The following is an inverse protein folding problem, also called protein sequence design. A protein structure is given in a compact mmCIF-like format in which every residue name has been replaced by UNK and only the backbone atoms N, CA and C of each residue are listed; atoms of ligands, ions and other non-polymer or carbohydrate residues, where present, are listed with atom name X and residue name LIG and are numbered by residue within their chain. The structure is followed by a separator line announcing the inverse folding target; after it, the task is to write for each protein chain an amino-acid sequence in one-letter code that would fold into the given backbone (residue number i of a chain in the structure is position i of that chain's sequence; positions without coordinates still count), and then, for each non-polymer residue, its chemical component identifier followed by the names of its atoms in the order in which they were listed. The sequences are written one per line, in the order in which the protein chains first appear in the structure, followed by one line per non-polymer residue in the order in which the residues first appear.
data_IF_395640078493
#
_entry.id   IF_395640078493
#
_cell.length_a   1.000
_cell.length_b   1.000
_cell.length_c   1.000
_cell.angle_alpha   90.00
_cell.angle_beta   90.00
_cell.angle_gamma   90.00
#
_symmetry.space_group_name_H-M   'P 1'
#
loop_
_entity.id
_entity.type
_entity.pdbx_description
1 polymer ?
#
# COMPACT_ATOMS: atom_id res chain seq x y z
N UNK A 1 -3.72 -74.62 2.95
CA UNK A 1 -5.30 -74.91 3.26
C UNK A 1 -5.89 -73.34 3.50
N UNK A 2 -6.09 -72.77 2.42
CA UNK A 2 -7.55 -71.58 3.11
C UNK A 2 -8.60 -72.28 2.54
N UNK A 3 -9.96 -71.83 2.87
CA UNK A 3 -10.37 -70.31 3.51
C UNK A 3 -11.72 -70.59 4.57
N UNK A 4 -11.98 -69.01 5.21
CA UNK A 4 -13.60 -68.51 4.81
C UNK A 4 -13.81 -67.65 5.77
N UNK A 5 -13.75 -66.28 5.23
CA UNK A 5 -15.42 -65.48 5.68
C UNK A 5 -15.48 -64.82 6.53
N UNK A 6 -16.00 -63.47 7.45
CA UNK A 6 -16.87 -62.55 6.66
C UNK A 6 -16.54 -61.31 7.24
N UNK A 7 -16.65 -59.97 6.31
CA UNK A 7 -16.34 -58.63 7.17
C UNK A 7 -17.66 -58.25 7.96
N UNK A 8 -17.81 -57.54 8.86
CA UNK A 8 -18.65 -56.63 9.84
C UNK A 8 -18.57 -55.68 9.82
N UNK A 9 -18.76 -54.43 8.71
CA UNK A 9 -19.23 -52.88 8.90
C UNK A 9 -18.75 -52.02 9.98
N UNK A 10 -18.00 -51.04 10.49
CA UNK A 10 -18.82 -50.30 11.04
C UNK A 10 -18.08 -49.37 10.09
N UNK A 11 -19.70 -48.61 9.74
CA UNK A 11 -20.21 -47.54 9.00
C UNK A 11 -20.48 -46.50 9.84
N UNK A 12 -19.50 -45.68 9.77
CA UNK A 12 -20.38 -44.02 9.79
C UNK A 12 -20.59 -43.44 10.99
N UNK A 13 -20.26 -42.21 11.69
CA UNK A 13 -20.27 -41.15 12.13
C UNK A 13 -18.97 -40.34 12.35
N UNK A 14 -18.87 -40.11 11.54
CA UNK A 14 -17.85 -38.53 10.71
C UNK A 14 -19.30 -37.72 10.91
N UNK A 15 -19.42 -37.02 12.03
CA UNK A 15 -20.32 -35.92 12.13
C UNK A 15 -19.79 -34.72 10.94
N UNK A 16 -19.89 -34.51 10.02
CA UNK A 16 -20.13 -33.50 9.10
C UNK A 16 -20.86 -32.25 9.98
N UNK A 17 -20.20 -31.41 10.71
CA UNK A 17 -20.38 -30.45 10.65
C UNK A 17 -20.54 -29.47 9.25
N UNK A 18 -21.58 -29.70 8.65
CA UNK A 18 -21.74 -28.73 7.49
C UNK A 18 -22.42 -27.51 7.90
N UNK A 19 -21.09 -26.67 8.50
CA UNK A 19 -20.78 -25.13 8.30
C UNK A 19 -21.86 -24.70 6.71
N UNK A 20 -22.75 -24.57 6.52
CA UNK A 20 -23.61 -23.72 5.56
C UNK A 20 -22.93 -22.86 5.19
N UNK A 21 -22.23 -22.62 4.03
CA UNK A 21 -21.66 -21.40 3.82
C UNK A 21 -22.83 -21.11 3.11
N UNK A 22 -23.46 -19.64 3.99
CA UNK A 22 -24.42 -18.75 3.05
C UNK A 22 -24.18 -18.39 1.57
N UNK A 23 -24.83 -18.75 0.60
CA UNK A 23 -24.49 -18.57 -0.29
C UNK A 23 -25.03 -17.16 -0.67
N UNK A 24 -24.25 -16.04 -1.39
CA UNK A 24 -24.44 -14.91 -1.26
C UNK A 24 -26.13 -14.82 -1.89
N UNK A 25 -27.12 -14.05 -1.84
CA UNK A 25 -28.57 -14.10 -2.24
C UNK A 25 -28.93 -14.07 -4.12
N UNK A 26 -29.36 -15.07 -3.69
CA UNK A 26 -30.32 -15.34 -5.43
C UNK A 26 -31.38 -14.52 -5.36
N UNK A 27 -30.79 -12.86 -5.12
CA UNK A 27 -32.24 -12.00 -5.90
C UNK A 27 -31.68 -10.82 -6.79
N UNK A 28 -31.93 -11.16 -7.72
CA UNK A 28 -32.58 -9.84 -8.76
C UNK A 28 -31.67 -9.46 -9.43
N UNK A 29 -30.57 -10.08 -9.63
CA UNK A 29 -29.29 -9.31 -11.23
C UNK A 29 -28.66 -9.47 -11.10
N UNK A 30 -27.94 -10.43 -12.55
CA UNK A 30 -26.90 -11.26 -12.79
C UNK A 30 -25.47 -10.29 -12.69
N UNK A 31 -26.06 -8.85 -12.62
CA UNK A 31 -24.86 -7.66 -12.52
C UNK A 31 -24.08 -7.37 -11.75
N UNK A 32 -22.73 -7.80 -12.10
CA UNK A 32 -21.58 -7.90 -11.13
C UNK A 32 -21.45 -6.18 -10.47
N UNK A 33 -21.16 -6.26 -9.20
CA UNK A 33 -21.36 -5.46 -8.47
C UNK A 33 -20.10 -3.84 -8.85
N UNK A 34 -20.03 -3.01 -9.78
CA UNK A 34 -18.98 -2.26 -9.74
C UNK A 34 -18.53 -1.65 -8.25
N UNK A 35 -17.19 -1.15 -8.53
CA UNK A 35 -16.86 -0.29 -7.09
C UNK A 35 -16.38 1.26 -7.85
N UNK A 36 -17.31 2.50 -7.21
CA UNK A 36 -16.19 3.81 -6.93
C UNK A 36 -15.14 3.94 -6.63
N UNK A 37 -14.76 4.84 -6.99
CA UNK A 37 -13.12 5.24 -6.80
C UNK A 37 -12.72 5.50 -4.95
N UNK A 38 -13.96 6.04 -4.49
CA UNK A 38 -14.49 6.06 -2.92
C UNK A 38 -14.36 4.98 -2.17
N UNK A 39 -14.66 3.83 -2.63
CA UNK A 39 -14.76 2.66 -1.92
C UNK A 39 -13.79 1.71 -2.35
N UNK A 40 -12.47 2.34 -3.34
CA UNK A 40 -11.86 1.54 -3.79
C UNK A 40 -10.54 2.37 -2.65
N UNK A 41 -10.46 3.37 -2.57
CA UNK A 41 -9.50 3.94 -1.12
C UNK A 41 -9.80 3.53 -0.09
N UNK A 42 -11.07 3.48 0.06
CA UNK A 42 -11.66 2.51 1.60
C UNK A 42 -10.95 1.44 1.46
N UNK A 43 -11.21 0.48 1.02
CA UNK A 43 -10.56 -0.83 1.03
C UNK A 43 -8.79 -0.95 0.86
N UNK A 44 -8.28 -0.08 0.05
CA UNK A 44 -6.61 -0.31 -0.21
C UNK A 44 -6.35 1.80 -0.75
N UNK A 45 -5.65 1.97 0.15
CA UNK A 45 -5.38 3.80 -0.12
C UNK A 45 -3.67 3.81 -0.69
N UNK A 46 -3.08 2.71 -1.24
CA UNK A 46 -1.39 2.45 -1.84
C UNK A 46 -1.53 3.90 -2.42
N UNK A 47 -2.52 4.55 -3.06
CA UNK A 47 -2.44 5.44 -4.49
C UNK A 47 -1.86 5.47 -5.79
N UNK A 48 -1.85 6.00 -6.64
CA UNK A 48 -1.48 5.83 -7.83
C UNK A 48 -0.33 5.12 -8.22
N UNK A 49 -0.46 4.26 -9.00
CA UNK A 49 0.97 3.79 -9.39
C UNK A 49 2.36 5.03 -9.56
N UNK A 50 3.39 4.97 -9.40
CA UNK A 50 4.25 6.12 -9.57
C UNK A 50 4.59 5.68 -11.67
N UNK A 51 4.55 6.77 -11.98
CA UNK A 51 4.73 6.72 -13.72
C UNK A 51 6.13 5.96 -14.02
N UNK A 52 6.88 5.73 -13.39
CA UNK A 52 8.40 5.08 -13.64
C UNK A 52 7.76 3.68 -13.50
N UNK A 53 7.02 3.23 -12.80
CA UNK A 53 6.57 1.46 -13.04
C UNK A 53 5.66 1.43 -14.05
N UNK A 54 5.00 2.38 -14.43
CA UNK A 54 4.35 2.23 -15.52
C UNK A 54 5.18 2.15 -16.92
N UNK A 55 5.75 2.68 -16.86
CA UNK A 55 6.84 2.52 -17.91
C UNK A 55 7.65 1.35 -17.70
N UNK A 56 8.02 0.84 -16.39
CA UNK A 56 8.90 -0.27 -16.69
C UNK A 56 8.23 -1.73 -16.57
N UNK A 57 8.25 -1.53 -18.10
CA UNK A 57 6.68 -2.97 -18.29
C UNK A 57 7.79 -4.10 -18.88
N UNK A 58 8.35 -4.89 -17.80
CA UNK A 58 9.10 -6.09 -17.99
C UNK A 58 8.40 -7.47 -19.47
N UNK A 59 7.34 -7.03 -19.04
CA UNK A 59 6.50 -8.14 -20.27
C UNK A 59 6.59 -7.57 -21.62
N UNK A 60 6.50 -6.51 -22.31
CA UNK A 60 7.01 -6.34 -23.18
C UNK A 60 8.82 -6.72 -23.78
N UNK A 61 9.56 -6.85 -22.92
CA UNK A 61 11.06 -7.57 -22.99
C UNK A 61 10.52 -8.85 -23.60
N UNK A 62 9.54 -9.68 -23.26
CA UNK A 62 9.11 -10.71 -24.04
C UNK A 62 9.10 -10.94 -25.43
N UNK A 63 9.00 -10.02 -26.31
CA UNK A 63 9.42 -9.33 -27.79
C UNK A 63 10.50 -9.14 -28.44
N UNK A 64 11.90 -8.98 -26.83
CA UNK A 64 13.65 -9.49 -27.16
C UNK A 64 13.59 -10.13 -25.97
N UNK A 65 12.99 -10.91 -25.85
CA UNK A 65 13.53 -12.39 -24.46
C UNK A 65 15.06 -12.87 -24.82
N UNK A 66 15.50 -12.82 -26.16
CA UNK A 66 16.97 -13.86 -26.39
C UNK A 66 17.93 -13.97 -24.89
N UNK A 67 17.57 -12.60 -24.10
CA UNK A 67 18.84 -13.12 -23.00
C UNK A 67 18.32 -13.95 -21.83
N UNK A 68 17.34 -13.57 -21.45
CA UNK A 68 16.30 -14.30 -20.25
C UNK A 68 15.69 -15.42 -20.69
N UNK A 69 15.35 -15.92 -21.65
CA UNK A 69 14.95 -16.80 -22.05
C UNK A 69 16.57 -18.20 -22.69
N UNK A 70 17.33 -17.83 -23.10
CA UNK A 70 18.49 -18.34 -23.17
C UNK A 70 19.46 -18.69 -21.10
N UNK A 71 18.99 -18.21 -20.42
CA UNK A 71 18.80 -18.37 -18.98
C UNK A 71 17.80 -19.48 -18.68
N UNK A 72 16.76 -19.75 -18.97
CA UNK A 72 15.60 -20.64 -18.78
C UNK A 72 15.20 -21.74 -19.67
N UNK A 73 15.74 -21.66 -21.01
CA UNK A 73 15.38 -22.93 -21.94
C UNK A 73 17.08 -23.80 -21.71
N UNK A 74 18.03 -23.34 -21.35
CA UNK A 74 19.52 -23.86 -20.91
C UNK A 74 19.53 -24.82 -19.65
N UNK A 75 18.98 -24.26 -18.73
CA UNK A 75 19.00 -24.54 -17.48
C UNK A 75 17.57 -25.20 -16.94
N UNK A 76 17.45 -26.55 -16.78
CA UNK A 76 16.00 -27.53 -16.34
C UNK A 76 15.78 -26.76 -15.20
N UNK A 77 14.40 -26.55 -15.08
CA UNK A 77 13.91 -26.08 -13.61
C UNK A 77 14.81 -25.74 -13.15
N UNK A 78 15.40 -24.34 -13.06
CA UNK A 78 16.11 -23.70 -11.95
C UNK A 78 15.15 -23.00 -10.77
N UNK A 79 15.32 -23.92 -10.00
CA UNK A 79 14.27 -23.74 -8.17
C UNK A 79 14.58 -21.68 -8.52
N UNK A 80 13.35 -21.38 -8.24
CA UNK A 80 13.22 -19.67 -8.24
C UNK A 80 14.35 -19.70 -6.55
N UNK A 81 15.18 -18.62 -6.80
CA UNK A 81 16.11 -18.60 -6.08
C UNK A 81 15.24 -17.94 -4.44
N UNK A 82 15.45 -18.52 -3.28
CA UNK A 82 14.33 -18.27 -2.10
C UNK A 82 14.80 -16.08 -1.84
N UNK A 83 13.73 -15.64 -1.70
CA UNK A 83 14.06 -14.58 -1.23
C UNK A 83 13.32 -14.30 0.14
N UNK A 84 14.11 -13.80 1.05
CA UNK A 84 13.92 -13.92 2.70
C UNK A 84 13.70 -12.60 2.98
N UNK A 85 12.59 -11.56 3.27
CA UNK A 85 12.16 -10.76 3.82
C UNK A 85 12.44 -10.33 5.30
N UNK A 86 12.95 -9.95 6.29
CA UNK A 86 13.54 -9.82 7.14
C UNK A 86 12.39 -8.34 7.83
N UNK A 87 11.08 -9.15 8.03
CA UNK A 87 10.17 -8.19 9.15
C UNK A 87 10.13 -7.18 10.30
N UNK A 88 10.75 -5.76 10.35
CA UNK A 88 10.25 -5.15 11.70
C UNK A 88 8.73 -4.96 12.01
N UNK A 89 8.11 -5.34 12.72
CA UNK A 89 6.91 -5.04 13.26
C UNK A 89 6.85 -4.09 14.49
N UNK A 90 5.94 -2.92 14.57
CA UNK A 90 5.55 -1.99 15.38
C UNK A 90 4.26 -1.63 15.58
N UNK A 91 3.82 -2.18 16.39
CA UNK A 91 2.42 -2.32 16.94
C UNK A 91 1.99 -1.15 17.93
N UNK A 92 1.01 -0.51 17.76
CA UNK A 92 0.52 1.14 17.60
C UNK A 92 -0.60 1.17 18.35
N UNK A 93 -0.23 1.15 19.92
CA UNK A 93 -1.83 1.66 21.40
C UNK A 93 -2.08 2.64 21.66
N UNK A 94 -3.22 2.95 21.76
CA UNK A 94 -3.28 3.95 22.91
C UNK A 94 -3.17 3.78 24.35
N UNK A 95 -2.78 4.57 25.15
CA UNK A 95 -2.70 4.69 26.44
C UNK A 95 -3.94 4.21 27.25
N UNK A 96 -5.05 4.35 26.51
CA UNK A 96 -6.21 3.69 27.76
C UNK A 96 -6.77 2.44 27.01
N UNK A 97 -6.24 1.78 26.22
CA UNK A 97 -6.75 0.42 25.44
C UNK A 97 -6.23 -0.56 26.40
N UNK A 98 -7.28 -1.47 26.39
CA UNK A 98 -7.54 -2.57 27.27
C UNK A 98 -7.14 -4.10 26.80
N UNK A 99 -7.25 -4.25 25.01
CA UNK A 99 -6.59 -5.19 24.64
C UNK A 99 -5.45 -4.81 23.31
N UNK A 100 -4.90 -5.40 23.09
CA UNK A 100 -3.71 -5.51 22.00
C UNK A 100 -3.84 -6.55 21.52
N UNK A 101 -3.01 -6.77 19.94
CA UNK A 101 -2.34 -7.86 19.05
C UNK A 101 -2.14 -8.61 19.98
N UNK A 102 -2.56 -9.74 20.09
CA UNK A 102 -1.68 -10.89 20.34
C UNK A 102 -0.72 -12.02 19.45
N UNK A 103 0.21 -12.57 19.99
CA UNK A 103 1.53 -13.20 19.49
C UNK A 103 0.73 -14.03 18.80
N UNK A 104 -0.18 -14.98 18.77
CA UNK A 104 -0.61 -15.61 17.83
C UNK A 104 -1.56 -15.24 16.58
N UNK A 105 -2.19 -14.17 16.81
CA UNK A 105 -2.71 -13.14 15.59
C UNK A 105 -1.79 -12.67 14.76
N UNK A 106 -0.65 -12.59 15.30
CA UNK A 106 0.24 -12.01 14.56
C UNK A 106 1.32 -12.77 14.09
N UNK A 107 1.48 -14.34 14.57
CA UNK A 107 1.88 -15.73 14.08
C UNK A 107 1.03 -16.34 13.00
N UNK A 108 -0.11 -16.46 13.43
CA UNK A 108 -1.29 -16.46 12.16
C UNK A 108 -1.21 -15.76 11.22
N UNK A 109 -1.24 -14.40 11.40
CA UNK A 109 -1.01 -13.46 9.80
C UNK A 109 0.37 -13.49 9.06
N UNK A 110 1.46 -13.86 9.85
CA UNK A 110 2.67 -14.14 9.48
C UNK A 110 2.55 -15.71 8.32
N UNK A 111 2.08 -16.39 8.70
CA UNK A 111 1.63 -17.73 8.08
C UNK A 111 1.06 -17.90 6.75
N UNK A 112 0.00 -16.92 6.87
CA UNK A 112 -0.59 -15.88 5.63
C UNK A 112 -0.05 -15.90 4.83
N UNK A 113 0.57 -14.84 5.01
CA UNK A 113 1.68 -14.24 4.28
C UNK A 113 2.75 -15.27 3.53
N UNK A 114 3.16 -15.89 4.22
CA UNK A 114 3.94 -16.99 3.61
C UNK A 114 3.48 -17.95 3.17
N UNK A 115 2.17 -18.45 2.97
CA UNK A 115 1.38 -18.87 2.50
C UNK A 115 1.00 -18.71 1.20
N UNK A 116 0.63 -17.62 1.16
CA UNK A 116 0.27 -16.67 -0.56
C UNK A 116 1.45 -15.94 -1.04
N UNK A 117 2.45 -16.25 -0.47
CA UNK A 117 4.02 -15.66 -1.58
C UNK A 117 4.86 -17.24 -2.18
N UNK A 118 4.41 -18.09 -1.22
CA UNK A 118 4.99 -19.35 -1.91
C UNK A 118 5.38 -19.52 -2.68
N UNK A 119 4.65 -18.93 -4.08
CA UNK A 119 4.40 -18.78 -5.93
C UNK A 119 5.83 -18.49 -6.04
N UNK A 120 6.49 -17.59 -5.49
CA UNK A 120 7.40 -16.35 -5.67
C UNK A 120 8.42 -17.17 -5.15
N UNK A 121 8.33 -18.14 -4.27
CA UNK A 121 9.59 -18.80 -3.59
C UNK A 121 10.18 -17.14 -2.64
N UNK A 122 8.62 -16.62 -1.83
CA UNK A 122 9.27 -15.63 -1.29
C UNK A 122 8.47 -15.85 0.20
N UNK A 123 9.47 -15.76 1.35
CA UNK A 123 9.07 -15.72 2.90
C UNK A 123 9.27 -14.08 3.59
N UNK A 124 9.14 -14.31 4.65
CA UNK A 124 8.81 -13.71 5.24
C UNK A 124 9.22 -13.68 6.83
N UNK A 125 10.02 -13.17 7.84
CA UNK A 125 10.79 -13.80 8.95
C UNK A 125 11.17 -12.81 9.58
N UNK A 126 10.03 -12.30 11.07
CA UNK A 126 10.25 -11.43 11.73
C UNK A 126 11.46 -11.72 12.52
N UNK A 127 12.34 -10.12 12.31
CA UNK A 127 13.40 -9.70 12.94
C UNK A 127 13.16 -9.48 14.50
N UNK A 128 12.18 -8.22 15.00
CA UNK A 128 11.81 -7.47 15.85
C UNK A 128 10.48 -7.37 15.48
N UNK A 129 9.56 -7.56 17.22
CA UNK A 129 8.40 -6.89 17.29
C UNK A 129 7.80 -6.06 18.46
N UNK A 130 7.87 -4.56 18.25
CA UNK A 130 8.12 -3.87 19.38
C UNK A 130 6.17 -3.19 19.55
N UNK A 131 6.06 -3.04 20.94
CA UNK A 131 4.51 -2.37 21.03
C UNK A 131 4.87 -0.69 21.49
N UNK A 132 4.15 0.16 20.59
CA UNK A 132 4.82 1.70 21.00
C UNK A 132 3.03 2.15 21.60
N UNK A 133 3.14 2.80 22.57
CA UNK A 133 2.25 3.47 23.38
C UNK A 133 2.57 5.44 22.58
N UNK A 134 1.13 5.27 21.82
CA UNK A 134 1.37 6.63 21.22
C UNK A 134 -0.24 6.80 20.73
N UNK A 135 -0.97 8.06 20.95
CA UNK A 135 -2.33 7.78 20.87
C UNK A 135 -2.91 9.05 19.46
N UNK A 136 -1.75 9.07 18.87
CA UNK A 136 -2.00 9.73 17.63
C UNK A 136 -1.26 8.68 16.49
N UNK A 137 -0.54 7.69 16.80
CA UNK A 137 0.09 6.83 15.78
C UNK A 137 -1.14 6.11 15.92
N UNK A 138 -1.29 5.30 17.13
CA UNK A 138 -2.16 4.60 17.04
C UNK A 138 -3.66 4.68 16.50
N UNK A 139 -4.04 6.00 16.22
CA UNK A 139 -5.08 6.32 15.20
C UNK A 139 -4.52 6.66 13.71
N UNK A 140 -3.87 6.73 13.47
CA UNK A 140 -2.95 6.84 12.37
C UNK A 140 -3.00 8.26 11.47
N UNK A 141 -2.97 9.18 12.82
CA UNK A 141 -3.42 11.02 12.48
C UNK A 141 -1.95 11.15 12.09
N UNK A 142 -0.72 10.83 11.89
CA UNK A 142 0.58 11.22 11.98
C UNK A 142 1.79 9.94 11.40
N UNK A 143 1.16 9.50 9.94
CA UNK A 143 1.58 8.14 9.64
C UNK A 143 2.73 8.26 8.93
N UNK A 144 3.08 9.67 8.26
CA UNK A 144 4.21 9.91 7.51
C UNK A 144 5.35 9.75 8.89
N UNK A 145 5.09 10.15 9.25
CA UNK A 145 6.65 10.74 10.57
C UNK A 145 6.79 9.47 11.46
N UNK A 146 5.10 8.32 11.38
CA UNK A 146 5.44 7.20 12.32
C UNK A 146 6.41 6.69 11.17
N UNK A 147 6.06 6.04 9.95
CA UNK A 147 7.24 5.55 9.00
C UNK A 147 8.48 5.96 9.44
N UNK A 148 8.58 7.21 8.87
CA UNK A 148 10.31 7.95 8.78
C UNK A 148 10.98 7.95 10.47
N UNK A 149 10.13 7.67 11.26
CA UNK A 149 11.02 7.81 12.33
C UNK A 149 11.43 6.13 13.05
N UNK A 150 10.50 5.58 12.73
CA UNK A 150 10.19 4.37 13.06
C UNK A 150 10.91 3.03 12.16
N UNK A 151 11.58 3.26 11.02
CA UNK A 151 12.01 2.90 9.63
C UNK A 151 13.26 2.00 10.45
N UNK A 152 13.51 1.00 10.16
CA UNK A 152 14.53 -0.18 10.23
C UNK A 152 14.99 -0.93 9.35
N UNK A 153 16.41 -0.76 9.08
CA UNK A 153 17.17 -1.71 8.03
C UNK A 153 17.16 -0.67 6.85
N UNK A 154 16.93 -1.51 5.42
CA UNK A 154 17.04 -0.67 3.86
C UNK A 154 16.10 -0.88 3.40
N UNK A 155 16.13 -0.90 2.06
CA UNK A 155 14.99 -2.03 0.81
C UNK A 155 14.72 -2.57 1.22
N UNK A 156 15.47 -4.10 1.43
CA UNK A 156 15.13 -5.27 1.41
C UNK A 156 14.43 -5.48 2.60
N UNK A 157 14.27 -4.78 3.67
CA UNK A 157 13.43 -4.79 5.39
C UNK A 157 12.74 -4.35 5.27
N UNK A 158 11.21 -5.41 5.08
CA UNK A 158 9.61 -4.47 5.76
C UNK A 158 9.65 -4.11 6.74
N UNK A 159 9.06 -2.62 6.83
CA UNK A 159 9.06 -1.95 8.56
C UNK A 159 6.93 -2.35 8.07
N UNK A 160 6.70 -3.22 9.09
CA UNK A 160 5.22 -3.15 9.76
C UNK A 160 4.44 -2.50 10.18
N UNK A 161 3.67 -1.31 10.23
CA UNK A 161 3.40 -0.79 11.44
C UNK A 161 1.46 -1.03 11.64
N UNK A 162 1.66 -1.68 12.54
CA UNK A 162 -0.05 -2.23 13.11
C UNK A 162 -0.54 -0.87 14.01
N UNK A 163 -1.82 -0.50 13.54
CA UNK A 163 -2.25 0.62 14.05
C UNK A 163 -4.07 0.25 14.88
N UNK A 164 -4.68 0.44 15.95
CA UNK A 164 -5.77 0.22 16.31
C UNK A 164 -6.46 0.58 15.31
N UNK A 165 -6.52 1.87 14.76
CA UNK A 165 -7.83 2.10 13.35
C UNK A 165 -6.55 2.94 12.73
N UNK A 166 -7.33 3.20 11.57
CA UNK A 166 -6.83 4.36 10.36
C UNK A 166 -7.47 5.57 9.99
N UNK A 167 -7.14 6.93 10.54
CA UNK A 167 -7.78 7.84 10.96
C UNK A 167 -9.39 7.44 11.90
N UNK A 168 -10.17 8.25 11.79
CA UNK A 168 -11.94 8.02 11.99
C UNK A 168 -12.77 6.94 11.44
N UNK A 169 -11.80 6.67 10.30
CA UNK A 169 -13.12 5.53 9.65
C UNK A 169 -12.27 4.02 9.95
N UNK A 170 -13.77 3.31 10.00
CA UNK A 170 -13.47 1.98 11.07
C UNK A 170 -13.14 0.85 9.76
N UNK A 171 -13.34 0.87 7.99
CA UNK A 171 -13.23 0.13 7.71
C UNK A 171 -11.53 0.65 6.18
N UNK A 172 -10.73 1.19 6.76
CA UNK A 172 -9.83 1.07 6.03
C UNK A 172 -8.66 0.13 6.48
N UNK A 173 -7.76 -0.63 5.50
CA UNK A 173 -7.19 -1.80 5.81
C UNK A 173 -5.88 -1.61 5.86
N UNK A 174 -5.63 -0.43 4.82
CA UNK A 174 -4.44 0.64 4.82
C UNK A 174 -3.16 0.26 4.20
N UNK A 175 -1.99 0.94 4.06
CA UNK A 175 -1.33 1.14 2.46
C UNK A 175 -0.20 0.16 2.72
N UNK A 176 0.47 0.24 1.49
CA UNK A 176 1.97 0.05 1.58
C UNK A 176 2.96 1.22 0.54
N UNK A 177 3.91 1.39 0.63
CA UNK A 177 5.02 1.67 -0.44
C UNK A 177 4.92 0.85 -1.35
N UNK A 178 4.95 1.46 -2.79
CA UNK A 178 5.79 1.00 -4.19
C UNK A 178 7.09 0.64 -4.08
N UNK A 179 7.54 0.30 -4.23
CA UNK A 179 9.43 -0.05 -4.58
C UNK A 179 9.73 1.54 -5.03
N UNK A 180 10.97 2.21 -4.17
CA UNK A 180 11.29 3.40 -4.45
C UNK A 180 12.36 3.34 -5.15
N UNK A 181 11.94 3.71 -6.51
CA UNK A 181 12.26 3.75 -7.89
C UNK A 181 13.45 4.74 -7.64
N UNK A 182 13.40 5.68 -7.00
CA UNK A 182 14.64 7.21 -7.24
C UNK A 182 14.71 7.27 -5.56
N UNK A 183 14.21 8.00 -4.63
CA UNK A 183 14.57 8.46 -3.64
C UNK A 183 13.88 7.19 -2.80
N UNK A 184 15.00 6.48 -2.19
CA UNK A 184 14.20 6.04 -0.53
C UNK A 184 14.44 6.62 0.73
N UNK A 185 12.99 7.24 0.66
CA UNK A 185 13.50 8.49 2.14
C UNK A 185 12.06 7.55 2.65
N UNK A 186 11.09 7.09 2.69
CA UNK A 186 10.07 6.72 3.36
C UNK A 186 9.83 5.32 2.19
N UNK A 187 9.30 4.21 3.30
CA UNK A 187 8.99 2.79 2.90
C UNK A 187 7.85 1.86 4.24
N UNK A 188 7.42 0.94 3.70
CA UNK A 188 6.67 0.29 4.40
C UNK A 188 5.61 0.13 3.97
N UNK A 189 5.11 -0.70 5.31
CA UNK A 189 3.29 -0.57 5.47
C UNK A 189 2.94 -0.13 6.43
N UNK A 190 1.19 0.35 6.36
CA UNK A 190 0.36 0.76 7.68
C UNK A 190 -0.77 -0.07 7.62
N UNK A 191 -1.12 -0.80 8.51
CA UNK A 191 -2.29 -1.37 8.65
C UNK A 191 -3.11 -1.46 9.88
N UNK A 192 -4.49 -1.48 9.25
CA UNK A 192 -5.46 -1.08 10.43
C UNK A 192 -5.40 -2.85 11.05
N UNK A 193 -5.25 -3.24 12.69
CA UNK A 193 -5.04 -4.60 13.25
C UNK A 193 -6.54 -5.20 12.92
N UNK A 194 -7.64 -4.71 12.64
CA UNK A 194 -8.71 -5.51 12.18
C UNK A 194 -8.60 -6.07 11.47
N UNK A 195 -8.35 -5.90 10.42
CA UNK A 195 -7.73 -6.52 9.51
C UNK A 195 -6.77 -7.99 9.46
N UNK A 196 -6.32 -7.98 10.42
CA UNK A 196 -6.08 -9.32 11.20
C UNK A 196 -6.82 -10.30 11.40
N UNK A 197 -6.83 -11.62 11.27
CA UNK A 197 -7.72 -12.57 12.11
C UNK A 197 -7.34 -12.59 13.42
N UNK A 198 -8.00 -12.64 14.36
CA UNK A 198 -7.86 -12.42 15.48
C UNK A 198 -7.39 -11.69 16.48
N UNK A 199 -7.19 -10.18 15.91
CA UNK A 199 -7.12 -8.93 16.37
C UNK A 199 -8.30 -8.50 17.40
N UNK A 200 -8.15 -7.47 18.46
CA UNK A 200 -8.89 -6.73 18.65
C UNK A 200 -9.57 -6.02 17.81
N UNK A 201 -11.05 -5.76 17.86
CA UNK A 201 -11.89 -5.38 16.83
C UNK A 201 -11.98 -6.05 15.56
N UNK A 202 -11.18 -6.90 15.23
CA UNK A 202 -11.60 -8.04 14.38
C UNK A 202 -13.22 -8.56 14.48
N UNK A 203 -13.92 -8.32 14.22
CA UNK A 203 -15.71 -8.78 14.09
C UNK A 203 -15.87 -9.58 12.90
N UNK A 204 -15.05 -10.08 11.77
CA UNK A 204 -15.64 -10.52 10.47
C UNK A 204 -14.40 -11.32 9.90
N UNK A 205 -14.94 -13.05 10.03
CA UNK A 205 -13.75 -13.79 9.34
C UNK A 205 -14.44 -13.97 8.33
N UNK A 206 -15.16 -13.48 7.44
CA UNK A 206 -16.00 -13.75 6.08
C UNK A 206 -15.17 -12.57 5.28
N UNK A 207 -15.17 -11.41 5.77
CA UNK A 207 -14.52 -10.28 5.23
C UNK A 207 -13.03 -10.26 5.00
N UNK A 208 -12.66 -10.22 6.19
CA UNK A 208 -11.30 -10.09 7.04
C UNK A 208 -10.18 -11.74 7.17
N UNK A 209 -9.61 -12.23 6.08
CA UNK A 209 -9.22 -13.70 6.45
C UNK A 209 -7.11 -13.17 6.54
N UNK A 210 -7.18 -12.11 6.63
CA UNK A 210 -5.44 -11.39 6.46
C UNK A 210 -5.21 -11.87 5.18
N UNK A 211 -5.89 -11.19 4.08
CA UNK A 211 -5.34 -11.24 3.09
C UNK A 211 -4.93 -10.16 2.29
N UNK A 212 -6.05 -9.02 3.08
CA UNK A 212 -5.68 -7.61 2.82
C UNK A 212 -3.85 -7.25 2.97
N UNK A 213 -3.39 -7.76 3.89
CA UNK A 213 -1.77 -7.61 3.92
C UNK A 213 -0.92 -8.13 2.98
N UNK A 214 -1.69 -9.73 1.84
CA UNK A 214 -1.12 -9.88 1.15
C UNK A 214 -1.20 -8.82 0.03
N UNK A 215 -2.13 -8.23 -0.58
CA UNK A 215 -2.75 -7.78 -1.52
C UNK A 215 -1.73 -5.86 -1.11
N UNK A 216 -1.83 -5.76 0.04
CA UNK A 216 -0.83 -4.52 0.39
C UNK A 216 0.77 -5.20 -0.24
N UNK A 217 1.29 -6.01 0.01
CA UNK A 217 2.39 -6.23 -0.46
C UNK A 217 2.94 -6.98 -1.38
N UNK A 218 1.38 -7.18 -2.09
CA UNK A 218 1.70 -6.84 -3.89
C UNK A 218 2.02 -5.70 -4.31
N UNK A 219 1.87 -4.43 -3.28
CA UNK A 219 1.80 -3.00 -3.88
C UNK A 219 3.55 -2.85 -3.63
N UNK A 220 4.17 -3.35 -2.33
CA UNK A 220 5.25 -3.51 -1.65
C UNK A 220 6.27 -4.56 -2.67
N UNK A 221 6.02 -5.03 -3.44
CA UNK A 221 6.80 -5.83 -4.46
C UNK A 221 6.31 -5.03 -6.12
N UNK A 222 5.87 -4.33 -6.42
CA UNK A 222 5.33 -3.44 -7.31
C UNK A 222 4.20 -3.90 -8.51
N UNK A 223 3.16 -4.74 -7.85
CA UNK A 223 2.28 -4.70 -8.60
C UNK A 223 1.60 -3.60 -8.34
N UNK A 224 0.41 -3.34 -9.21
CA UNK A 224 -0.44 -2.25 -9.23
C UNK A 224 -2.63 -3.31 -9.37
N UNK A 225 -3.58 -2.48 -8.90
CA UNK A 225 -5.00 -3.92 -8.92
C UNK A 225 -4.70 -3.80 -10.29
N UNK A 226 -5.16 -5.25 -10.36
CA UNK A 226 -5.55 -5.80 -11.89
C UNK A 226 -6.67 -5.13 -12.80
N UNK A 227 -7.54 -4.10 -11.83
CA UNK A 227 -8.08 -3.07 -12.54
C UNK A 227 -7.67 -2.14 -13.00
N UNK A 228 -6.22 -1.80 -13.31
CA UNK A 228 -5.71 -0.34 -14.05
C UNK A 228 -6.35 -0.13 -14.81
N UNK A 229 -6.32 0.90 -15.75
CA UNK A 229 -6.83 0.96 -16.89
C UNK A 229 -8.21 0.46 -17.58
N UNK A 230 -8.32 -0.50 -16.66
CA UNK A 230 -9.84 -0.71 -17.36
C UNK A 230 -10.21 -0.95 -18.53
N UNK A 231 -11.19 -1.18 -19.23
CA UNK A 231 -11.66 -1.89 -20.05
C UNK A 231 -10.83 -1.08 -21.26
N UNK A 232 -10.52 0.40 -21.03
CA UNK A 232 -9.92 0.97 -22.16
C UNK A 232 -8.68 0.23 -22.54
N UNK A 233 -7.65 -0.06 -21.85
CA UNK A 233 -6.19 -0.51 -21.93
C UNK A 233 -6.25 -0.97 -22.98
N UNK A 234 -5.35 -0.81 -24.28
CA UNK A 234 -4.89 -1.24 -24.86
C UNK A 234 -3.74 -2.68 -25.10
N UNK A 235 -3.37 -2.69 -24.42
CA UNK A 235 -2.45 -4.15 -23.63
C UNK A 235 -2.75 -4.52 -22.19
N UNK A 236 -2.36 -5.23 -22.01
CA UNK A 236 -2.14 -5.73 -20.01
C UNK A 236 -0.94 -5.40 -19.59
N UNK A 237 -0.82 -4.54 -18.71
CA UNK A 237 0.22 -3.91 -18.22
C UNK A 237 1.01 -5.54 -17.12
N UNK A 238 0.38 -6.11 -17.06
CA UNK A 238 0.70 -8.05 -16.82
C UNK A 238 -0.06 -8.27 -18.04
N UNK A 239 1.36 -9.45 -18.82
CA UNK A 239 0.60 -10.34 -19.96
C UNK A 239 -0.08 -10.96 -19.65
N UNK A 240 -0.37 -11.62 -18.32
CA UNK A 240 -1.32 -13.02 -18.19
C UNK A 240 -2.53 -12.28 -17.22
N UNK A 241 -2.81 -10.87 -17.18
CA UNK A 241 -4.15 -10.10 -16.42
C UNK A 241 -4.71 -9.74 -17.20
N UNK A 242 -6.18 -10.01 -17.22
CA UNK A 242 -7.10 -9.93 -18.44
C UNK A 242 -7.79 -8.47 -18.08
N UNK A 243 -8.22 -7.47 -18.82
CA UNK A 243 -8.96 -6.26 -18.69
C UNK A 243 -9.58 -6.08 -18.11
N UNK A 244 -9.98 -5.34 -16.77
CA UNK A 244 -11.04 -6.02 -15.67
C UNK A 244 -11.85 -4.49 -14.93
N UNK A 245 -13.00 -4.30 -14.64
CA UNK A 245 -13.02 -3.31 -13.98
C UNK A 245 -13.18 -3.82 -12.37
N UNK A 246 -13.25 -2.47 -11.45
CA UNK A 246 -13.35 -3.11 -9.98
C UNK A 246 -14.39 -3.37 -9.63
N UNK A 247 -14.73 -4.90 -9.34
CA UNK A 247 -15.37 -5.62 -8.88
C UNK A 247 -15.32 -5.98 -7.33
N UNK A 248 -16.74 -5.90 -6.36
CA UNK A 248 -16.80 -6.10 -5.34
C UNK A 248 -17.60 -7.62 -5.00
N UNK A 249 -17.42 -8.40 -4.59
CA UNK A 249 -17.91 -9.82 -3.94
C UNK A 249 -17.03 -11.30 -4.77
N UNK A 250 -17.75 -12.44 -4.32
CA UNK A 250 -17.01 -13.57 -4.87
C UNK A 250 -17.95 -13.67 -5.96
N UNK A 251 -17.99 -13.76 -7.09
CA UNK A 251 -18.54 -14.41 -8.14
C UNK A 251 -17.93 -15.28 -8.55
N UNK A 252 -18.85 -16.63 -9.30
CA UNK A 252 -18.28 -18.20 -10.00
C UNK A 252 -17.80 -17.23 -11.13
N UNK A 253 -18.15 -16.35 -12.24
CA UNK A 253 -17.60 -16.18 -13.28
C UNK A 253 -18.18 -14.49 -13.47
N UNK A 254 -17.20 -13.42 -13.93
CA UNK A 254 -16.97 -12.07 -13.79
C UNK A 254 -16.23 -12.15 -15.46
N UNK A 255 -16.97 -11.07 -16.72
CA UNK A 255 -16.67 -10.60 -17.13
C UNK A 255 -16.72 -8.90 -17.74
N UNK A 256 -16.38 -8.02 -17.09
CA UNK A 256 -16.89 -6.24 -16.45
C UNK A 256 -16.45 -5.88 -18.47
N UNK A 257 -15.41 -6.48 -19.39
CA UNK A 257 -14.61 -5.79 -20.43
C UNK A 257 -14.74 -7.02 -21.47
N UNK A 258 -16.34 -7.30 -22.18
CA UNK A 258 -16.17 -8.72 -23.00
C UNK A 258 -15.63 -8.31 -24.64
N UNK A 259 -15.48 -7.30 -24.76
CA UNK A 259 -14.52 -7.31 -26.22
C UNK A 259 -13.36 -7.29 -25.96
N UNK A 260 -12.80 -7.70 -24.92
CA UNK A 260 -11.35 -7.58 -24.22
C UNK A 260 -10.98 -9.24 -24.13
N UNK A 261 -10.15 -10.17 -24.29
CA UNK A 261 -9.42 -10.92 -24.21
C UNK A 261 -9.48 -12.07 -22.20
N UNK A 262 -10.30 -12.90 -22.23
CA UNK A 262 -10.45 -13.21 -20.66
C UNK A 262 -11.41 -13.02 -19.70
N UNK A 263 -11.19 -13.72 -18.23
CA UNK A 263 -12.34 -13.32 -17.80
C UNK A 263 -11.77 -12.48 -16.58
N UNK A 264 -12.54 -11.22 -15.96
CA UNK A 264 -12.10 -10.82 -14.94
C UNK A 264 -11.04 -11.66 -13.57
N UNK A 265 -9.72 -11.41 -13.91
CA UNK A 265 -9.01 -12.19 -12.25
C UNK A 265 -9.84 -12.14 -10.67
N UNK A 266 -11.22 -12.58 -11.03
CA UNK A 266 -11.47 -12.74 -9.52
C UNK A 266 -10.90 -13.16 -8.40
N UNK A 267 -10.27 -14.23 -8.64
CA UNK A 267 -9.56 -14.58 -7.64
C UNK A 267 -8.32 -14.52 -7.52
N UNK A 268 -7.89 -13.24 -7.53
CA UNK A 268 -6.32 -12.74 -7.61
C UNK A 268 -6.00 -11.65 -6.55
N UNK A 269 -5.32 -12.05 -5.71
CA UNK A 269 -4.82 -10.88 -4.38
C UNK A 269 -5.11 -9.44 -4.24
N UNK A 270 -4.21 -9.11 -5.84
CA UNK A 270 -4.76 -7.85 -6.02
C UNK A 270 -5.82 -7.08 -6.78
N UNK A 271 -6.95 -7.76 -6.82
CA UNK A 271 -8.12 -7.45 -7.19
C UNK A 271 -8.91 -6.91 -5.72
N UNK A 272 -9.84 -5.80 -6.12
CA UNK A 272 -10.86 -5.65 -4.96
C UNK A 272 -11.75 -6.61 -4.73
N UNK A 273 -12.32 -7.71 -5.01
CA UNK A 273 -13.10 -8.66 -4.83
C UNK A 273 -12.86 -9.44 -2.91
N UNK A 274 -13.70 -9.82 -2.36
CA UNK A 274 -13.96 -10.09 -1.04
C UNK A 274 -12.75 -10.95 -0.73
N UNK A 275 -12.37 -11.11 0.34
CA UNK A 275 -10.73 -12.25 1.00
C UNK A 275 -11.57 -13.71 0.56
N UNK A 276 -12.66 -14.12 0.61
CA UNK A 276 -12.70 -15.42 0.66
C UNK A 276 -12.70 -15.59 -0.58
N UNK A 277 -12.86 -14.79 -2.17
CA UNK A 277 -12.47 -15.16 -3.31
C UNK A 277 -10.72 -15.02 -3.82
N UNK A 278 -10.22 -14.35 -2.59
CA UNK A 278 -8.35 -13.87 -3.25
C UNK A 278 -7.84 -15.25 -2.91
N UNK A 279 -6.98 -15.98 -3.60
CA UNK A 279 -6.36 -17.14 -3.81
C UNK A 279 -4.93 -16.98 -4.15
N UNK A 280 -4.75 -16.06 -5.62
CA UNK A 280 -4.25 -16.36 -6.01
C UNK A 280 -2.68 -14.96 -6.54
N UNK A 281 -1.75 -15.13 -6.67
CA UNK A 281 -1.08 -14.55 -8.00
C UNK A 281 -0.82 -14.60 -9.04
N UNK A 282 -0.53 -14.47 -10.59
CA UNK A 282 -0.27 -14.71 -11.48
C UNK A 282 1.37 -14.94 -11.99
N UNK A 283 1.52 -16.03 -13.10
CA UNK A 283 2.93 -16.07 -12.98
C UNK A 283 3.65 -14.64 -13.46
N UNK A 284 2.96 -14.15 -14.57
CA UNK A 284 3.13 -12.41 -14.43
C UNK A 284 3.46 -11.42 -13.49
N UNK A 285 2.81 -11.69 -12.67
CA UNK A 285 2.80 -11.13 -11.44
C UNK A 285 4.33 -11.56 -10.46
N UNK A 286 4.40 -12.82 -10.37
CA UNK A 286 5.44 -13.56 -9.51
C UNK A 286 6.99 -12.86 -10.77
N UNK A 287 6.64 -12.93 -11.53
CA UNK A 287 8.28 -12.54 -12.66
C UNK A 287 8.04 -10.92 -12.29
N UNK A 288 7.04 -10.10 -12.16
CA UNK A 288 7.35 -8.71 -11.63
C UNK A 288 7.91 -8.41 -10.24
N UNK A 289 7.48 -9.02 -9.84
CA UNK A 289 7.54 -9.14 -8.32
C UNK A 289 9.39 -9.01 -8.33
N UNK A 290 10.11 -9.95 -9.13
CA UNK A 290 11.36 -10.92 -8.36
C UNK A 290 12.05 -9.85 -9.66
N UNK A 291 11.66 -9.45 -10.78
CA UNK A 291 12.30 -8.36 -11.35
C UNK A 291 12.70 -6.64 -10.68
N UNK A 292 11.35 -6.37 -10.11
CA UNK A 292 11.62 -5.12 -8.94
C UNK A 292 11.82 -5.38 -7.68
N UNK A 293 11.93 -6.08 -7.29
CA UNK A 293 12.79 -6.56 -5.97
C UNK A 293 14.71 -7.02 -6.60
N UNK A 294 14.54 -7.16 -7.43
CA UNK A 294 16.23 -7.31 -8.06
C UNK A 294 16.56 -5.42 -8.04
N UNK A 295 15.88 -5.09 -8.82
CA UNK A 295 16.14 -3.67 -8.98
C UNK A 295 16.25 -2.66 -8.24
N UNK A 296 14.98 -3.31 -6.86
CA UNK A 296 14.75 -2.08 -5.96
C UNK A 296 14.84 -2.44 -4.66
N UNK A 297 14.95 -3.71 -4.50
CA UNK A 297 15.33 -3.83 -3.17
C UNK A 297 16.10 -4.95 -2.34
N UNK A 298 16.61 -5.82 -2.93
CA UNK A 298 17.42 -6.69 -2.88
C UNK A 298 19.09 -6.07 -3.06
N UNK A 299 19.26 -4.86 -3.34
CA UNK A 299 20.32 -4.23 -3.04
C UNK A 299 20.89 -3.97 -1.89
N UNK A 300 19.62 -3.71 -0.91
CA UNK A 300 19.77 -3.57 -0.08
C UNK A 300 20.12 -2.44 0.24
N UNK A 301 19.71 -1.36 -0.81
CA UNK A 301 19.57 0.27 -0.88
C UNK A 301 19.50 1.00 0.38
N UNK A 302 20.34 1.81 1.21
CA UNK A 302 20.10 2.18 2.53
C UNK A 302 19.03 3.73 2.78
N UNK A 303 18.45 4.13 3.52
CA UNK A 303 17.23 5.38 3.58
C UNK A 303 18.20 6.32 3.36
N UNK A 304 17.91 7.24 1.98
CA UNK A 304 18.25 8.44 2.47
C UNK A 304 17.71 9.35 3.69
N UNK A 305 18.10 9.89 4.57
CA UNK A 305 17.39 11.07 4.95
C UNK A 305 16.63 12.06 4.47
N UNK A 306 15.83 12.70 4.94
CA UNK A 306 14.92 13.69 3.91
C UNK A 306 15.75 14.82 4.47
N UNK A 307 15.87 15.42 3.39
CA UNK A 307 16.26 16.67 3.26
C UNK A 307 15.87 18.01 2.20
N UNK A 308 15.98 18.84 2.62
CA UNK A 308 15.13 20.09 2.19
C UNK A 308 16.70 21.15 1.19
N UNK A 309 16.49 21.25 0.09
CA UNK A 309 17.43 22.19 -0.55
C UNK A 309 17.19 23.86 -0.26
N UNK A 310 18.21 24.30 -0.23
CA UNK A 310 18.13 26.10 -0.34
C UNK A 310 17.30 26.29 -1.76
N UNK A 311 16.04 26.77 -1.71
CA UNK A 311 15.56 27.43 -3.15
C UNK A 311 16.13 28.34 -3.69
N UNK A 312 15.62 28.58 -4.99
CA UNK A 312 16.15 30.10 -5.56
C UNK A 312 15.04 31.39 -5.57
N UNK A 313 14.95 32.26 -4.97
CA UNK A 313 14.64 32.97 -5.07
C UNK A 313 13.77 33.72 -6.58
N UNK A 314 12.70 33.86 -6.86
CA UNK A 314 11.79 34.09 -7.88
C UNK A 314 11.34 36.11 -7.69
N UNK A 315 11.80 36.96 -8.46
CA UNK A 315 11.20 38.42 -7.80
C UNK A 315 10.46 38.82 -9.13
N UNK A 316 9.63 40.06 -8.97
CA UNK A 316 8.78 40.65 -9.96
C UNK A 316 8.80 41.85 -8.86
N UNK A 317 8.69 42.90 -9.21
CA UNK A 317 8.51 44.62 -8.43
C UNK A 317 9.05 44.89 -6.88
N UNK A 318 8.49 45.49 -6.50
CA UNK A 318 8.32 45.38 -5.15
C UNK A 318 7.93 44.67 -4.08
N UNK A 319 7.77 43.46 -4.61
CA UNK A 319 6.98 42.39 -3.49
C UNK A 319 8.62 41.48 -3.08
N UNK A 320 8.26 40.68 -1.97
CA UNK A 320 8.86 39.84 -1.34
C UNK A 320 8.63 38.38 -2.60
N UNK A 321 10.55 37.84 -2.47
CA UNK A 321 10.87 36.62 -3.66
C UNK A 321 9.88 35.71 -3.08
N UNK A 322 9.81 34.68 -3.87
CA UNK A 322 8.90 33.69 -4.14
C UNK A 322 9.73 32.51 -4.65
N UNK A 323 9.85 31.49 -3.49
CA UNK A 323 10.57 29.39 -3.41
C UNK A 323 9.48 28.75 -3.82
N UNK A 324 9.74 28.15 -5.11
CA UNK A 324 9.09 27.27 -5.29
C UNK A 324 9.61 26.04 -5.36
N UNK A 325 9.05 24.99 -4.72
CA UNK A 325 9.01 23.48 -4.41
C UNK A 325 8.95 22.58 -5.42
N UNK A 326 9.28 22.10 -5.49
CA UNK A 326 9.47 20.87 -7.19
C UNK A 326 9.00 19.79 -5.92
N UNK A 327 7.80 18.64 -7.18
CA UNK A 327 7.04 17.79 -6.74
C UNK A 327 7.96 17.02 -5.94
N UNK A 328 8.84 16.62 -6.08
CA UNK A 328 9.83 15.87 -5.79
C UNK A 328 10.11 15.81 -4.25
N UNK A 329 10.49 17.15 -3.85
CA UNK A 329 10.36 17.70 -2.39
C UNK A 329 9.47 17.85 -1.47
N UNK A 330 7.89 17.09 -2.12
CA UNK A 330 6.69 17.44 -1.43
C UNK A 330 6.73 16.94 -0.09
N UNK A 331 7.27 15.23 0.04
CA UNK A 331 7.45 14.62 1.04
C UNK A 331 8.67 15.50 2.26
N UNK A 332 9.25 15.73 2.19
CA UNK A 332 10.37 16.54 2.67
C UNK A 332 9.81 17.83 3.64
N UNK A 333 8.73 18.53 2.38
CA UNK A 333 8.00 19.62 3.09
C UNK A 333 6.80 18.91 4.00
N UNK A 334 6.21 18.47 3.53
CA UNK A 334 5.25 18.06 4.42
C UNK A 334 5.98 17.24 6.08
N UNK A 335 7.29 16.89 5.95
CA UNK A 335 7.35 15.96 7.11
C UNK A 335 8.49 17.29 8.27
N UNK A 336 9.12 18.00 7.56
CA UNK A 336 10.34 18.81 8.02
C UNK A 336 9.60 19.97 8.37
N UNK A 337 8.98 20.72 7.41
CA UNK A 337 7.68 22.06 7.99
C UNK A 337 6.62 21.82 8.21
N UNK A 338 6.35 21.07 8.31
CA UNK A 338 5.06 20.97 9.11
C UNK A 338 5.12 20.42 10.32
N UNK A 339 4.01 20.88 11.62
CA UNK A 339 4.57 20.60 12.81
C UNK A 339 4.21 18.81 13.05
N UNK A 340 5.14 18.08 13.82
CA UNK A 340 5.09 17.07 13.99
C UNK A 340 4.16 16.77 14.91
N UNK A 341 3.65 15.53 15.52
CA UNK A 341 2.30 15.38 16.73
C UNK A 341 2.80 15.94 18.08
N UNK A 342 4.29 16.15 18.37
CA UNK A 342 4.52 17.36 19.75
C UNK A 342 4.34 19.03 19.39
N UNK A 343 4.26 19.13 17.78
CA UNK A 343 4.17 20.65 17.48
C UNK A 343 5.21 20.66 16.99
N UNK A 344 6.15 20.44 16.80
CA UNK A 344 7.82 20.38 16.32
C UNK A 344 8.11 20.57 15.20
N UNK A 345 8.37 21.73 14.59
CA UNK A 345 8.70 22.17 13.06
C UNK A 345 10.05 22.15 13.48
N UNK A 346 11.30 20.71 12.14
CA UNK A 346 12.17 20.82 12.17
C UNK A 346 13.14 21.94 11.05
N UNK A 347 11.91 22.04 10.52
CA UNK A 347 12.44 23.33 9.62
C UNK A 347 11.70 24.35 9.18
N UNK A 348 11.89 25.55 9.56
CA UNK A 348 10.96 26.78 9.85
C UNK A 348 11.01 27.75 8.17
N UNK A 349 12.12 27.77 7.38
CA UNK A 349 12.50 28.92 6.96
C UNK A 349 12.48 28.75 5.61
N UNK A 350 11.58 29.71 5.11
CA UNK A 350 10.54 29.93 3.86
C UNK A 350 11.70 29.33 2.91
N UNK A 351 12.69 29.90 2.42
CA UNK A 351 13.95 29.16 1.74
C UNK A 351 13.93 27.82 1.40
N UNK A 352 13.74 27.00 2.20
CA UNK A 352 13.51 25.58 2.02
C UNK A 352 12.04 24.85 2.16
N UNK A 353 10.92 25.50 2.97
CA UNK A 353 10.09 25.42 2.91
C UNK A 353 9.34 25.44 1.72
N UNK A 354 9.44 26.86 0.96
CA UNK A 354 8.81 27.73 -0.02
C UNK A 354 7.98 27.89 0.97
N UNK A 355 7.75 29.49 -0.32
CA UNK A 355 6.69 30.66 -0.23
C UNK A 355 5.32 29.73 0.27
N UNK A 356 4.54 28.78 -0.30
CA UNK A 356 3.49 28.27 -0.25
C UNK A 356 3.42 28.37 1.52
N UNK A 357 3.97 27.06 1.56
CA UNK A 357 4.27 26.29 2.81
C UNK A 357 4.35 27.08 4.14
N UNK A 358 4.95 27.65 4.23
CA UNK A 358 5.68 29.17 4.63
C UNK A 358 4.89 29.96 5.11
N UNK A 359 3.56 30.14 4.39
CA UNK A 359 2.56 30.66 4.67
C UNK A 359 1.15 30.18 5.30
N UNK A 360 1.07 28.91 4.59
CA UNK A 360 0.24 27.88 4.94
C UNK A 360 0.20 27.02 6.45
N UNK A 361 1.11 26.81 6.76
CA UNK A 361 2.01 26.52 7.99
C UNK A 361 1.78 27.57 8.91
N UNK A 362 1.51 28.62 8.67
CA UNK A 362 1.98 30.14 9.48
C UNK A 362 4.18 30.19 10.12
N UNK A 363 4.58 29.40 9.08
CA UNK A 363 5.85 29.41 9.74
C UNK A 363 6.64 30.91 9.65
N UNK A 364 6.03 31.75 9.17
CA UNK A 364 6.25 33.36 8.91
C UNK A 364 5.85 33.67 10.50
N UNK A 365 5.29 33.57 11.68
CA UNK A 365 5.06 33.49 12.63
C UNK A 365 6.09 33.24 14.00
N UNK A 366 6.80 31.92 13.04
CA UNK A 366 8.05 31.49 14.02
C UNK A 366 9.35 32.71 13.67
N UNK A 367 9.48 33.00 12.68
CA UNK A 367 10.08 33.61 11.74
C UNK A 367 10.19 35.31 12.27
N UNK A 368 9.21 35.82 12.89
CA UNK A 368 9.15 36.88 13.47
C UNK A 368 8.20 37.71 12.21
N UNK A 369 8.17 37.46 11.63
CA UNK A 369 7.28 38.24 10.47
C UNK A 369 5.51 38.39 11.27
N UNK A 370 4.74 39.08 11.02
CA UNK A 370 3.42 39.49 11.38
C UNK A 370 2.31 39.82 9.82
N UNK A 371 1.77 38.70 9.87
CA UNK A 371 0.08 38.53 8.28
C UNK A 371 -1.02 38.31 9.86
N UNK A 372 -2.46 39.05 9.23
CA UNK A 372 -3.10 38.68 9.61
C UNK A 372 -3.87 37.14 9.63
N UNK A 373 -2.90 36.54 8.41
CA UNK A 373 -3.62 35.51 7.92
C UNK A 373 -2.60 34.54 7.00
N UNK A 374 -2.66 33.46 6.62
CA UNK A 374 -1.87 32.74 5.75
C UNK A 374 -1.70 33.61 4.29
N UNK A 375 -2.99 34.10 4.05
CA UNK A 375 -3.41 35.01 2.59
C UNK A 375 -2.48 36.09 2.63
N UNK A 376 -2.64 36.66 3.51
CA UNK A 376 -1.79 37.71 3.39
C UNK A 376 -0.08 37.91 3.51
N UNK A 377 -0.20 36.65 3.88
CA UNK A 377 1.72 36.22 3.99
C UNK A 377 1.75 36.19 2.83
N UNK A 378 1.01 35.31 2.05
CA UNK A 378 1.20 34.91 0.53
C UNK A 378 0.79 36.12 -0.36
N UNK A 379 0.30 37.19 -0.45
CA UNK A 379 -0.07 38.26 -0.89
C UNK A 379 1.30 39.36 -1.29
N UNK A 380 2.13 39.35 -0.11
CA UNK A 380 2.81 39.97 0.34
C UNK A 380 4.34 39.73 -0.69
N UNK A 381 3.91 38.27 -0.78
CA UNK A 381 4.89 37.36 -2.16
C UNK A 381 4.97 37.76 -3.08
N UNK A 382 5.55 37.79 -4.34
CA UNK A 382 5.03 37.57 -5.74
C UNK A 382 5.30 36.29 -6.28
N UNK A 383 3.85 35.70 -7.12
CA UNK A 383 3.74 34.53 -7.50
C UNK A 383 4.15 34.73 -9.05
N UNK A 384 5.34 34.55 -9.37
CA UNK A 384 5.65 34.40 -10.98
C UNK A 384 4.89 33.71 -11.92
N UNK A 385 4.14 33.79 -12.88
CA UNK A 385 2.88 33.24 -13.35
C UNK A 385 3.08 31.60 -13.89
N UNK A 386 2.23 31.05 -13.40
CA UNK A 386 1.40 30.01 -14.01
C UNK A 386 -0.09 29.73 -13.15
N UNK A 387 -1.66 28.94 -14.05
CA UNK A 387 -2.64 29.31 -13.56
C UNK A 387 -2.68 28.57 -12.09
N UNK A 388 -3.98 29.05 -11.56
CA UNK A 388 -4.63 28.39 -10.50
C UNK A 388 -4.94 26.81 -10.16
N UNK A 389 -3.76 26.15 -11.04
CA UNK A 389 -3.46 24.42 -11.07
C UNK A 389 -2.55 23.82 -9.95
N UNK A 390 -2.07 24.61 -8.93
CA UNK A 390 -2.46 23.28 -7.45
C UNK A 390 -3.60 23.74 -7.12
N UNK A 391 -4.30 22.87 -7.83
CA UNK A 391 -5.99 22.59 -7.47
C UNK A 391 -5.56 22.30 -6.26
N UNK A 392 -6.14 22.60 -4.91
CA UNK A 392 -5.72 21.80 -3.72
C UNK A 392 -6.45 20.11 -3.46
N UNK A 393 -6.27 19.75 -4.28
CA UNK A 393 -6.75 18.18 -4.47
C UNK A 393 -5.12 17.45 -4.65
N UNK A 394 -3.64 18.14 -4.39
CA UNK A 394 -2.70 17.41 -4.04
C UNK A 394 -2.96 16.88 -2.50
N UNK A 395 -3.30 17.76 -1.84
CA UNK A 395 -3.49 17.38 0.04
C UNK A 395 -4.21 15.95 -0.10
N UNK A 396 -5.07 15.28 -0.82
CA UNK A 396 -6.14 14.37 -0.35
C UNK A 396 -5.01 13.19 -0.52
N UNK A 397 -4.04 13.03 -1.67
CA UNK A 397 -2.74 12.03 -1.14
C UNK A 397 -1.89 11.19 -0.32
N UNK A 398 -1.70 12.73 0.83
CA UNK A 398 -0.73 12.50 1.84
C UNK A 398 -1.10 12.44 3.21
N UNK A 399 -2.32 12.12 3.36
CA UNK A 399 -2.90 12.32 4.82
C UNK A 399 -2.88 13.99 5.47
N UNK A 400 -3.12 15.24 4.75
CA UNK A 400 -3.41 16.09 5.24
C UNK A 400 -5.01 16.73 5.34
N UNK A 401 -5.66 15.47 5.29
CA UNK A 401 -7.07 15.24 5.86
C UNK A 401 -7.46 15.67 7.56
N UNK A 402 -6.57 16.00 8.34
CA UNK A 402 -6.43 16.46 9.30
C UNK A 402 -6.77 17.73 9.82
N UNK A 403 -6.40 18.62 9.43
CA UNK A 403 -6.19 20.05 9.37
C UNK A 403 -6.99 21.36 8.84
N UNK A 404 -8.56 20.77 8.06
CA UNK A 404 -9.60 21.09 8.65
C UNK A 404 -10.55 21.12 9.56
N UNK A 405 -10.69 21.98 10.02
CA UNK A 405 -11.57 21.53 11.41
C UNK A 405 -11.49 23.21 12.19
#
# INVERSE_FOLDING_TARGET
MAPSTLARLVMSLVAASTVTAQLPDRSGSNAVRLLTLDEQKEICDSGPVPKELLELRPDFAFGQGHRFQRSVSGAGYRSLKPIIVGVYVNVYVRRQSTQTLSKEALSNQMAILNEAFQATNTSFELLEVNTVIDNTWARGEDMTNLQINNHRGDASTLNLHILESINTLENKSGHCTFPPTKNFTYDGCVISSRVIPGAPGHTDSVTYRGKALVHLLGHWFGLWHTTIGGCDVADPLVFDIPASQPTYGCYLEADTCPDKPGNDPIHNYMGFNTEVCKHEFSVGQAIRMRMFWDLFRGQGRRRTPLRLPVLQPAYLGAKKPWYSVSLDNMQAVSTLCAPDRHGIVRVSHEKQCGSHWFCHLELYKLSGENYADWKACRADRMWPGSSDDIKDGLLHGLGADGFEG
#
